data_IF_159704509259
#
_entry.id   IF_159704509259
#
_cell.length_a   1.000
_cell.length_b   1.000
_cell.length_c   1.000
_cell.angle_alpha   90.00
_cell.angle_beta   90.00
_cell.angle_gamma   90.00
#
_symmetry.space_group_name_H-M   'P 1'
#
loop_
_entity.id
_entity.type
_entity.pdbx_description
1 polymer ?
#
# COMPACT_ATOMS: atom_id res chain seq x y z
N UNK A 1 -14.88 5.68 -21.30
CA UNK A 1 -14.70 4.64 -21.66
C UNK A 1 -15.47 3.11 -20.75
N UNK A 2 -15.76 2.20 -21.11
CA UNK A 2 -16.95 1.41 -20.43
C UNK A 2 -15.86 0.76 -19.15
N UNK A 3 -17.05 0.36 -18.40
CA UNK A 3 -16.45 -0.35 -17.00
C UNK A 3 -15.82 -2.04 -17.31
N UNK A 4 -14.96 -1.91 -16.47
CA UNK A 4 -13.84 -3.52 -17.07
C UNK A 4 -13.69 -3.19 -18.74
N UNK A 5 -13.87 -2.49 -19.45
CA UNK A 5 -13.38 -2.66 -20.84
C UNK A 5 -12.03 -2.91 -21.12
N UNK A 6 -11.62 -3.46 -22.12
CA UNK A 6 -10.09 -3.40 -22.18
C UNK A 6 -9.29 -2.14 -22.72
N UNK A 7 -9.98 -1.06 -22.96
CA UNK A 7 -9.46 0.12 -23.10
C UNK A 7 -9.53 0.92 -21.44
N UNK A 8 -10.22 0.89 -20.35
CA UNK A 8 -10.34 1.13 -19.18
C UNK A 8 -9.15 0.92 -18.59
N UNK A 9 -8.81 -1.04 -18.29
CA UNK A 9 -8.08 -1.66 -17.97
C UNK A 9 -6.60 -0.76 -18.41
N UNK A 10 -6.66 -0.75 -20.11
CA UNK A 10 -5.03 -0.11 -20.25
C UNK A 10 -4.94 0.77 -19.51
N UNK A 11 -5.97 2.07 -19.86
CA UNK A 11 -5.08 3.17 -19.31
C UNK A 11 -4.99 3.26 -17.63
N UNK A 12 -5.84 2.33 -16.76
CA UNK A 12 -5.70 2.64 -15.57
C UNK A 12 -4.16 1.60 -15.48
N UNK A 13 -3.85 0.70 -16.39
CA UNK A 13 -2.72 0.06 -15.96
C UNK A 13 -1.26 1.00 -16.09
N UNK A 14 -1.60 1.60 -17.37
CA UNK A 14 -0.14 2.20 -17.93
C UNK A 14 -0.19 3.99 -16.83
N UNK A 15 -1.31 4.42 -16.39
CA UNK A 15 -1.48 5.87 -15.53
C UNK A 15 -0.53 4.80 -14.09
N UNK A 16 -0.66 4.02 -13.52
CA UNK A 16 -0.21 2.92 -12.53
C UNK A 16 0.95 2.71 -13.01
N UNK A 17 1.80 2.48 -13.95
CA UNK A 17 2.77 2.07 -13.82
C UNK A 17 3.76 3.48 -13.89
N UNK A 18 3.09 4.87 -15.10
CA UNK A 18 3.90 5.87 -14.58
C UNK A 18 3.86 6.50 -12.96
N UNK A 19 2.80 6.51 -12.25
CA UNK A 19 3.17 6.81 -10.98
C UNK A 19 3.79 5.77 -9.82
N UNK A 20 3.87 4.43 -10.06
CA UNK A 20 4.75 3.59 -9.39
C UNK A 20 5.95 3.87 -9.13
N UNK A 21 6.85 4.46 -10.82
CA UNK A 21 7.89 4.76 -10.88
C UNK A 21 8.35 5.82 -10.46
N UNK A 22 7.18 6.83 -9.96
CA UNK A 22 7.40 8.06 -9.97
C UNK A 22 7.54 8.32 -7.94
N UNK A 23 6.77 6.97 -7.49
CA UNK A 23 6.57 6.93 -6.28
C UNK A 23 8.30 6.19 -5.79
N UNK A 24 9.03 5.27 -6.94
CA UNK A 24 10.03 4.52 -6.59
C UNK A 24 11.20 5.44 -6.66
N UNK A 25 11.13 6.51 -7.33
CA UNK A 25 12.37 7.29 -7.21
C UNK A 25 12.14 8.40 -6.32
N UNK A 26 10.72 9.22 -5.98
CA UNK A 26 10.57 10.21 -4.93
C UNK A 26 10.85 9.76 -3.63
N UNK A 27 9.57 9.24 -3.13
CA UNK A 27 9.17 8.71 -1.69
C UNK A 27 10.33 8.05 -0.55
N UNK A 28 10.27 9.13 -0.02
CA UNK A 28 11.08 8.75 1.74
C UNK A 28 10.70 9.80 2.46
N UNK A 29 11.66 9.73 3.77
CA UNK A 29 11.01 10.37 5.16
C UNK A 29 11.38 11.72 4.44
N UNK A 30 9.95 12.58 4.66
CA UNK A 30 10.35 13.62 4.27
C UNK A 30 11.79 14.58 5.52
N UNK A 31 12.23 14.19 6.59
CA UNK A 31 12.94 14.55 7.54
C UNK A 31 14.29 14.28 6.63
N UNK A 32 14.41 13.07 5.82
CA UNK A 32 15.71 13.11 5.30
C UNK A 32 15.53 13.74 3.95
N UNK A 33 14.43 13.40 3.25
CA UNK A 33 14.69 13.79 1.50
C UNK A 33 13.65 14.79 1.18
N UNK A 34 13.32 15.55 0.45
CA UNK A 34 12.42 16.60 -0.01
C UNK A 34 11.91 16.16 -1.29
N UNK A 35 10.63 15.42 -0.94
CA UNK A 35 9.91 14.96 -1.64
C UNK A 35 8.89 16.11 -2.51
N UNK A 36 9.21 16.26 -4.19
CA UNK A 36 8.07 17.28 -4.56
C UNK A 36 6.64 16.95 -4.57
N UNK A 37 6.14 16.81 -3.22
CA UNK A 37 4.46 16.12 -3.14
C UNK A 37 3.62 17.16 -4.35
N UNK A 38 3.55 18.54 -3.63
CA UNK A 38 2.41 19.34 -4.99
C UNK A 38 2.68 19.52 -6.31
N UNK A 39 4.12 19.42 -6.61
CA UNK A 39 4.36 19.15 -8.12
C UNK A 39 4.03 17.58 -8.66
N UNK A 40 4.42 16.74 -8.06
CA UNK A 40 3.67 15.68 -8.70
C UNK A 40 2.41 15.51 -8.56
N UNK A 41 1.40 16.10 -7.34
CA UNK A 41 0.37 16.30 -7.17
C UNK A 41 -0.15 16.61 -8.37
N UNK A 42 0.07 17.89 -9.00
CA UNK A 42 -0.21 19.19 -10.03
C UNK A 42 -1.15 18.45 -11.06
N UNK A 43 -2.20 19.42 -11.45
CA UNK A 43 -2.49 18.92 -12.99
C UNK A 43 -2.23 19.07 -13.96
N UNK A 44 -1.07 19.86 -14.19
CA UNK A 44 0.03 20.31 -15.09
C UNK A 44 0.71 18.68 -15.83
N UNK A 45 1.86 18.50 -14.42
CA UNK A 45 2.37 16.97 -14.68
C UNK A 45 1.63 16.07 -14.16
N UNK A 46 0.56 15.68 -14.17
CA UNK A 46 -0.51 14.56 -14.61
C UNK A 46 -0.62 14.90 -16.10
N UNK A 47 -0.71 15.75 -16.90
CA UNK A 47 -1.27 16.04 -18.41
C UNK A 47 -0.13 15.69 -18.67
N UNK A 48 1.51 16.09 -18.42
CA UNK A 48 2.52 15.55 -19.02
C UNK A 48 2.91 14.03 -18.57
N UNK A 49 2.31 13.50 -18.07
CA UNK A 49 2.26 12.08 -17.84
C UNK A 49 1.40 11.35 -18.24
N UNK A 50 0.20 11.71 -18.53
CA UNK A 50 -0.94 11.30 -19.13
C UNK A 50 -1.00 11.24 -20.85
N UNK A 51 0.05 12.27 -21.44
CA UNK A 51 0.55 12.14 -22.80
C UNK A 51 1.47 11.10 -23.17
N UNK A 52 1.80 10.24 -22.23
CA UNK A 52 2.89 9.20 -22.54
C UNK A 52 1.75 7.71 -22.63
N UNK A 53 0.76 7.91 -22.22
CA UNK A 53 -0.40 6.53 -22.41
C UNK A 53 -0.84 6.54 -23.57
N UNK A 54 -0.67 5.57 -24.87
CA UNK A 54 -1.16 5.65 -25.80
C UNK A 54 -1.95 4.39 -26.27
N UNK A 55 -3.16 4.52 -26.70
CA UNK A 55 -4.61 3.45 -26.33
C UNK A 55 -4.22 2.11 -27.42
N UNK A 56 -2.83 2.25 -28.23
CA UNK A 56 -2.63 1.28 -29.34
C UNK A 56 -1.64 0.38 -28.64
N UNK A 57 -0.90 0.83 -27.45
CA UNK A 57 0.07 -0.08 -27.66
C UNK A 57 0.75 0.10 -25.73
N UNK A 58 1.43 -0.89 -25.06
CA UNK A 58 1.86 -1.01 -24.05
C UNK A 58 3.56 -0.01 -23.93
N UNK A 59 3.34 0.74 -22.83
CA UNK A 59 4.36 1.64 -22.75
C UNK A 59 6.39 0.17 -22.58
N UNK A 60 7.19 0.51 -23.22
CA UNK A 60 8.45 -0.06 -23.85
C UNK A 60 9.33 -0.36 -22.53
N UNK A 61 9.67 0.37 -21.68
CA UNK A 61 10.48 0.81 -20.49
C UNK A 61 9.81 1.13 -19.20
N UNK A 62 10.14 0.29 -18.09
CA UNK A 62 9.38 0.99 -16.87
C UNK A 62 10.68 0.06 -15.82
N UNK A 63 11.75 0.84 -15.33
CA UNK A 63 12.74 -0.27 -13.82
C UNK A 63 12.62 0.91 -12.80
N UNK A 64 12.76 0.80 -11.12
CA UNK A 64 13.57 -0.69 -10.97
C UNK A 64 12.44 -2.36 -10.05
N UNK A 65 12.78 -2.96 -10.31
CA UNK A 65 13.10 -3.85 -9.37
C UNK A 65 11.91 -4.67 -9.06
N UNK A 66 12.08 -6.32 -9.53
CA UNK A 66 11.15 -7.23 -9.20
C UNK A 66 11.53 -7.51 -7.30
N UNK A 67 10.11 -6.60 -6.19
CA UNK A 67 10.43 -6.96 -4.74
C UNK A 67 9.26 -8.02 -4.91
N UNK A 68 9.30 -9.34 -4.47
CA UNK A 68 7.83 -10.04 -4.22
C UNK A 68 7.41 -8.83 -2.92
N UNK A 69 6.48 -8.40 -3.37
CA UNK A 69 5.45 -8.10 -2.55
C UNK A 69 4.58 -9.11 -1.66
N UNK A 70 4.61 -9.65 -0.75
CA UNK A 70 3.85 -10.45 0.25
C UNK A 70 3.70 -9.50 1.49
N UNK A 71 2.78 -8.63 1.41
CA UNK A 71 2.49 -8.06 2.75
C UNK A 71 1.20 -8.44 3.25
N UNK A 72 0.97 -9.01 4.07
CA UNK A 72 -0.40 -9.11 4.82
C UNK A 72 -0.80 -7.63 5.58
N UNK A 73 -1.88 -7.42 5.51
CA UNK A 73 -2.35 -6.16 6.30
C UNK A 73 -3.44 -5.95 6.88
N UNK A 74 -4.09 -5.37 8.21
CA UNK A 74 -5.24 -5.47 8.84
C UNK A 74 -5.62 -4.24 8.23
N UNK A 75 -7.04 -3.59 7.93
CA UNK A 75 -7.32 -2.54 8.13
C UNK A 75 -8.58 -2.57 8.31
N UNK A 76 -9.24 -1.89 9.15
CA UNK A 76 -10.68 -1.30 9.51
C UNK A 76 -10.94 -0.29 9.36
N UNK A 77 -12.39 0.25 9.15
CA UNK A 77 -13.10 1.28 9.24
C UNK A 77 -14.18 1.57 10.07
N UNK A 78 -14.35 2.76 10.69
CA UNK A 78 -14.99 2.97 11.81
C UNK A 78 -15.78 4.33 11.15
N UNK A 79 -17.25 4.21 11.20
CA UNK A 79 -18.19 5.71 11.17
C UNK A 79 -19.25 5.58 12.68
N UNK A 80 -19.51 6.69 12.95
CA UNK A 80 -20.67 6.61 14.11
C UNK A 80 -21.59 8.01 14.00
N UNK A 81 -22.86 7.75 14.78
CA UNK A 81 -24.27 8.43 14.06
C UNK A 81 -23.42 9.88 14.08
N UNK A 82 -22.66 10.06 15.34
CA UNK A 82 -21.65 11.83 15.20
C UNK A 82 -21.40 12.06 14.45
N UNK A 83 -20.75 11.43 13.40
CA UNK A 83 -20.12 11.43 12.12
C UNK A 83 -18.42 11.31 12.00
N UNK A 84 -18.13 10.99 12.94
CA UNK A 84 -16.79 10.19 13.18
C UNK A 84 -16.42 9.56 12.42
N UNK A 85 -15.93 9.24 11.64
CA UNK A 85 -15.06 8.36 10.89
C UNK A 85 -12.84 8.15 10.72
N UNK A 86 -13.52 6.99 11.14
CA UNK A 86 -11.53 6.53 10.70
C UNK A 86 -11.50 5.75 9.66
N UNK A 87 -10.55 5.91 9.39
CA UNK A 87 -9.59 4.75 8.19
C UNK A 87 -8.77 4.16 8.87
N UNK A 88 -8.49 3.33 9.14
CA UNK A 88 -7.10 2.60 10.39
C UNK A 88 -6.02 1.47 9.69
N UNK A 89 -5.08 1.72 9.54
CA UNK A 89 -4.51 0.45 8.95
C UNK A 89 -2.87 -0.05 9.52
N UNK A 90 -2.99 -0.98 10.45
CA UNK A 90 -1.71 -1.28 10.63
C UNK A 90 -1.26 -2.74 10.17
N UNK A 91 0.12 -3.05 10.06
CA UNK A 91 1.27 -4.31 10.09
C UNK A 91 2.39 -4.13 10.18
N UNK A 92 2.49 -5.53 10.55
CA UNK A 92 3.98 -5.83 10.93
C UNK A 92 4.95 -6.38 9.49
N UNK A 93 4.68 -5.49 8.26
CA UNK A 93 5.03 -6.11 6.95
C UNK A 93 4.46 -7.37 6.89
N UNK A 94 5.49 -8.13 6.70
CA UNK A 94 5.54 -9.52 6.26
C UNK A 94 5.16 -10.52 7.12
N UNK A 95 3.75 -10.83 7.21
CA UNK A 95 2.83 -11.18 8.23
C UNK A 95 3.28 -11.32 9.90
N UNK A 96 3.78 -12.43 10.32
CA UNK A 96 4.40 -12.42 11.86
C UNK A 96 5.65 -11.05 11.71
N UNK A 97 5.82 -10.55 10.86
CA UNK A 97 7.21 -9.79 10.70
C UNK A 97 8.54 -10.39 10.51
N UNK A 98 9.24 -10.06 11.99
CA UNK A 98 10.54 -10.41 11.77
C UNK A 98 10.62 -11.78 12.26
N UNK A 99 9.45 -11.99 12.83
CA UNK A 99 9.06 -13.95 14.39
C UNK A 99 10.05 -13.21 15.15
N UNK A 100 10.88 -12.25 15.58
CA UNK A 100 11.14 -11.93 17.11
C UNK A 100 9.74 -11.49 18.13
N UNK A 101 10.27 -12.07 19.10
CA UNK A 101 8.91 -11.78 20.16
C UNK A 101 9.96 -11.39 21.09
N UNK A 102 9.98 -10.40 21.85
CA UNK A 102 10.60 -10.14 22.94
C UNK A 102 9.88 -11.01 24.11
N UNK A 103 11.14 -11.18 24.98
CA UNK A 103 10.85 -11.98 26.25
C UNK A 103 11.14 -10.96 27.33
N UNK A 104 9.99 -11.28 28.02
CA UNK A 104 9.83 -10.80 29.59
C UNK A 104 10.65 -10.99 30.74
N UNK A 105 10.32 -9.78 31.56
CA UNK A 105 11.64 -10.20 32.90
C UNK A 105 11.61 -11.46 33.31
N UNK A 106 10.23 -12.79 33.54
CA UNK A 106 10.31 -13.95 33.96
C UNK A 106 11.04 -14.76 32.73
N UNK A 107 11.76 -14.59 31.80
CA UNK A 107 11.88 -15.35 30.19
C UNK A 107 10.73 -15.90 29.59
N UNK A 108 9.48 -15.84 30.13
CA UNK A 108 8.60 -15.97 29.07
C UNK A 108 8.47 -15.41 27.56
N UNK A 109 7.81 -15.34 26.84
CA UNK A 109 7.41 -14.17 25.59
C UNK A 109 6.21 -13.34 25.96
N UNK A 110 6.18 -12.04 25.61
CA UNK A 110 5.36 -11.02 25.48
C UNK A 110 4.25 -11.28 24.61
N UNK A 111 4.50 -11.80 23.70
CA UNK A 111 3.39 -12.59 23.10
C UNK A 111 2.65 -11.35 21.76
N UNK A 112 3.68 -10.60 21.50
CA UNK A 112 3.64 -9.66 19.97
C UNK A 112 4.94 -9.64 19.49
N UNK A 113 4.70 -9.64 18.40
CA UNK A 113 6.15 -9.92 17.26
C UNK A 113 6.42 -8.29 16.57
N UNK A 114 7.46 -8.47 16.56
CA UNK A 114 8.74 -7.17 15.84
C UNK A 114 8.40 -7.36 14.38
N UNK A 115 7.81 -5.77 13.65
CA UNK A 115 7.78 -6.24 11.99
C UNK A 115 9.19 -5.78 11.65
N UNK A 116 8.77 -6.64 10.52
CA UNK A 116 10.35 -6.50 9.30
C UNK A 116 10.27 -5.27 8.42
N UNK A 117 9.34 -4.38 8.51
CA UNK A 117 9.54 -3.11 8.24
C UNK A 117 10.63 -2.37 7.18
N UNK A 118 11.63 -2.27 8.20
CA UNK A 118 13.00 -2.06 7.69
C UNK A 118 13.72 -2.47 6.71
N UNK A 119 13.21 -3.89 5.85
CA UNK A 119 13.19 -3.99 4.98
C UNK A 119 12.69 -3.62 3.45
N UNK A 120 11.95 -2.26 3.67
CA UNK A 120 11.52 -1.16 2.82
C UNK A 120 12.63 -0.54 2.51
N UNK A 121 13.95 -0.22 3.46
CA UNK A 121 14.66 0.86 2.62
C UNK A 121 15.77 0.31 1.53
N UNK A 122 15.97 1.08 0.73
CA UNK A 122 16.63 0.89 -0.33
C UNK A 122 18.28 0.87 -0.25
N UNK A 123 18.59 -0.54 -0.75
CA UNK A 123 20.54 -0.83 -0.50
C UNK A 123 21.37 -0.01 -1.67
N UNK A 124 20.70 0.91 -1.99
CA UNK A 124 20.78 1.69 -3.80
C UNK A 124 22.00 2.95 -3.09
N UNK A 125 23.37 3.07 -3.08
CA UNK A 125 23.72 4.43 -2.68
C UNK A 125 23.33 5.81 -3.62
N UNK A 126 23.09 6.65 -2.67
CA UNK A 126 22.25 7.90 -3.26
C UNK A 126 21.10 7.28 -3.12
N UNK A 127 20.06 6.54 -3.35
CA UNK A 127 18.93 6.55 -2.98
C UNK A 127 18.04 7.25 -1.45
N UNK A 128 17.06 8.07 -2.07
CA UNK A 128 16.44 8.92 -0.96
C UNK A 128 15.76 8.06 -0.22
N UNK A 129 15.63 6.93 -0.07
CA UNK A 129 15.31 6.00 0.76
C UNK A 129 16.34 4.96 1.17
N UNK A 130 17.48 5.19 1.22
CA UNK A 130 18.96 4.60 2.10
C UNK A 130 18.46 4.84 3.76
N UNK A 131 19.21 3.37 4.51
CA UNK A 131 18.81 3.65 6.13
C UNK A 131 19.51 4.96 6.33
N UNK A 132 19.13 5.44 7.53
CA UNK A 132 19.65 6.42 8.59
C UNK A 132 18.99 6.00 9.69
N UNK A 133 20.30 6.25 10.74
CA UNK A 133 19.54 6.19 12.22
C UNK A 133 18.15 7.04 12.47
N UNK A 134 17.34 6.61 12.94
CA UNK A 134 15.92 7.70 13.57
C UNK A 134 14.77 7.52 12.45
N UNK A 135 15.48 7.47 10.62
CA UNK A 135 14.98 7.63 9.36
C UNK A 135 13.56 6.27 9.29
N UNK A 136 12.53 6.74 9.03
CA UNK A 136 11.40 5.49 9.11
C UNK A 136 11.90 5.24 7.22
N UNK A 137 11.50 4.16 7.23
CA UNK A 137 11.73 3.65 5.65
C UNK A 137 10.89 3.93 5.01
N UNK A 138 10.28 4.08 3.83
CA UNK A 138 9.11 3.90 2.81
C UNK A 138 7.85 3.10 3.29
N UNK A 139 6.82 3.35 3.47
CA UNK A 139 5.90 2.57 4.11
C UNK A 139 4.55 2.11 2.98
N UNK A 140 4.05 0.75 2.76
CA UNK A 140 3.55 0.34 2.04
C UNK A 140 2.02 0.68 2.64
N UNK A 141 1.84 1.21 3.73
CA UNK A 141 0.58 1.16 4.40
C UNK A 141 -0.25 2.87 4.10
N UNK A 142 -1.37 2.60 3.74
CA UNK A 142 -2.09 3.63 3.27
C UNK A 142 -3.34 3.78 3.91
N UNK A 143 -3.86 4.58 4.71
CA UNK A 143 -5.31 4.62 4.93
C UNK A 143 -5.83 5.21 3.99
N UNK A 144 -7.31 5.23 3.34
CA UNK A 144 -7.77 5.97 2.15
C UNK A 144 -8.88 6.85 2.81
N UNK A 145 -9.09 8.11 2.56
CA UNK A 145 -10.20 8.62 3.21
C UNK A 145 -10.57 9.69 1.92
N UNK A 146 -12.08 10.18 1.72
CA UNK A 146 -12.58 10.45 0.54
C UNK A 146 -13.44 11.70 0.94
N UNK A 147 -13.72 12.45 0.28
CA UNK A 147 -14.44 13.69 0.25
C UNK A 147 -15.00 13.96 -0.72
N UNK A 148 -16.10 14.56 -0.60
CA UNK A 148 -17.13 15.33 -1.70
C UNK A 148 -17.88 16.28 -1.50
N UNK A 149 -17.77 17.19 -2.23
CA UNK A 149 -18.11 18.33 -1.78
C UNK A 149 -17.74 18.99 -0.92
N UNK A 150 -16.08 19.28 -0.17
CA UNK A 150 -15.66 19.19 0.87
C UNK A 150 -16.23 18.66 1.99
N UNK A 151 -17.40 17.65 1.92
CA UNK A 151 -17.64 17.01 3.47
C UNK A 151 -17.15 15.49 2.82
N UNK A 152 -16.71 15.21 4.40
CA UNK A 152 -16.54 13.35 4.53
C UNK A 152 -16.90 12.72 3.76
N UNK A 153 -16.97 11.63 2.93
CA UNK A 153 -18.38 10.73 1.95
C UNK A 153 -17.30 9.30 2.08
N UNK A 154 -16.72 8.88 2.67
CA UNK A 154 -15.79 7.54 2.55
C UNK A 154 -14.83 7.29 3.43
N UNK A 155 -14.25 7.13 4.48
CA UNK A 155 -13.46 5.61 4.97
C UNK A 155 -12.60 4.71 4.54
N UNK A 156 -11.99 4.77 3.71
CA UNK A 156 -12.01 3.16 2.92
C UNK A 156 -10.52 2.51 2.85
N UNK A 157 -9.97 1.55 2.26
CA UNK A 157 -9.26 0.86 2.29
C UNK A 157 -8.97 -0.41 1.59
N UNK A 158 -7.61 -0.48 0.84
CA UNK A 158 -7.46 -2.27 0.30
C UNK A 158 -6.25 -2.93 0.86
N UNK A 159 -6.10 -4.01 1.16
CA UNK A 159 -5.21 -4.60 2.16
C UNK A 159 -4.29 -5.27 0.60
N UNK A 160 -3.07 -5.11 1.31
CA UNK A 160 -2.30 -6.09 0.53
C UNK A 160 -0.34 -5.56 0.04
N UNK A 161 0.10 -4.79 0.90
CA UNK A 161 1.05 -4.26 0.16
C UNK A 161 1.29 -3.27 -0.58
N UNK A 162 1.75 -3.85 -2.14
CA UNK A 162 1.91 -2.98 -3.34
C UNK A 162 0.50 -2.75 -3.89
N UNK A 163 -0.51 -3.84 -3.82
CA UNK A 163 -1.86 -3.29 -3.99
C UNK A 163 -2.67 -2.21 -3.72
N UNK A 164 -1.94 -1.72 -2.22
CA UNK A 164 -2.91 -0.32 -1.67
C UNK A 164 -3.13 0.17 -2.29
N UNK A 165 -2.55 1.21 -3.19
CA UNK A 165 -2.34 2.41 -3.80
C UNK A 165 -3.46 2.12 -4.98
N UNK A 166 -3.15 1.03 -5.68
CA UNK A 166 -3.55 0.96 -7.14
C UNK A 166 -5.17 0.01 -6.91
N UNK A 167 -5.55 -0.69 -5.97
CA UNK A 167 -6.85 -0.90 -4.99
C UNK A 167 -7.99 0.39 -4.64
N UNK A 168 -7.05 1.21 -4.12
CA UNK A 168 -8.04 2.42 -3.47
C UNK A 168 -8.23 3.55 -4.52
N UNK A 169 -7.38 3.25 -5.83
CA UNK A 169 -7.84 3.73 -6.95
C UNK A 169 -8.98 3.43 -7.67
N UNK A 170 -8.81 2.14 -7.87
CA UNK A 170 -9.99 1.34 -8.40
C UNK A 170 -11.01 1.52 -7.31
N UNK A 171 -11.73 1.39 -6.55
CA UNK A 171 -12.53 1.64 -5.23
C UNK A 171 -13.26 3.00 -5.87
N UNK A 172 -12.07 4.09 -5.96
CA UNK A 172 -12.69 5.67 -6.38
C UNK A 172 -12.99 5.45 -7.90
N UNK A 173 -12.72 4.84 -9.10
CA UNK A 173 -12.85 4.69 -10.25
C UNK A 173 -14.21 4.02 -10.52
N UNK A 174 -14.81 2.88 -9.28
CA UNK A 174 -15.65 2.39 -9.51
C UNK A 174 -17.00 3.06 -9.09
N UNK A 175 -17.02 3.87 -8.37
CA UNK A 175 -17.64 4.61 -7.75
C UNK A 175 -18.02 5.89 -8.41
N UNK A 176 -17.39 6.74 -8.39
CA UNK A 176 -17.04 8.02 -9.51
C UNK A 176 -17.62 7.75 -10.48
N UNK A 177 -16.76 6.84 -11.53
CA UNK A 177 -16.61 6.86 -13.15
C UNK A 177 -17.71 5.82 -13.48
N UNK A 178 -17.80 4.67 -12.83
CA UNK A 178 -18.78 3.18 -12.83
C UNK A 178 -20.55 3.26 -12.37
N UNK A 179 -20.23 4.47 -11.63
CA UNK A 179 -21.68 4.79 -10.45
C UNK A 179 -21.97 3.34 -9.52
N UNK A 180 -20.99 2.39 -9.31
CA UNK A 180 -21.44 1.86 -8.47
C UNK A 180 -21.27 1.50 -6.91
N UNK A 181 -21.86 0.89 -6.23
CA UNK A 181 -22.07 1.09 -4.76
C UNK A 181 -20.80 0.55 -4.15
N UNK A 182 -20.60 0.93 -2.55
CA UNK A 182 -19.57 0.48 -2.27
C UNK A 182 -19.60 -1.40 -2.24
N UNK A 183 -19.95 -1.85 -2.13
CA UNK A 183 -19.84 -3.19 -2.10
C UNK A 183 -19.54 -3.69 -3.26
N UNK A 184 -20.56 -3.30 -4.48
CA UNK A 184 -20.23 -3.79 -6.08
C UNK A 184 -19.10 -3.03 -6.33
N UNK A 185 -18.24 -1.86 -5.97
CA UNK A 185 -17.11 -1.45 -6.23
C UNK A 185 -16.09 -2.24 -5.47
N UNK A 186 -16.31 -3.30 -4.28
CA UNK A 186 -15.56 -4.15 -3.57
C UNK A 186 -15.23 -5.59 -4.11
N UNK A 187 -16.73 -5.80 -4.88
CA UNK A 187 -16.56 -7.19 -5.16
C UNK A 187 -16.30 -7.24 -6.80
N UNK A 188 -15.98 -5.85 -7.29
CA UNK A 188 -15.79 -5.73 -9.22
C UNK A 188 -13.91 -6.67 -8.66
N UNK A 189 -13.98 -7.16 -10.00
CA UNK A 189 -13.08 -7.93 -10.50
C UNK A 189 -11.64 -6.72 -10.68
N UNK A 190 -10.66 -6.91 -9.32
CA UNK A 190 -9.74 -5.99 -8.86
C UNK A 190 -8.29 -6.47 -10.23
N UNK A 191 -7.94 -6.00 -10.91
CA UNK A 191 -6.76 -5.78 -11.54
C UNK A 191 -5.31 -5.38 -10.56
N UNK A 192 -4.49 -6.54 -10.85
CA UNK A 192 -3.02 -6.47 -10.02
C UNK A 192 -2.05 -6.32 -11.22
N UNK A 193 -1.43 -5.02 -11.64
CA UNK A 193 0.00 -5.23 -12.37
C UNK A 193 1.21 -5.63 -11.63
N UNK A 194 1.38 -6.79 -11.80
CA UNK A 194 3.05 -7.18 -11.26
C UNK A 194 3.65 -5.99 -11.89
N UNK A 195 5.36 -6.07 -11.59
CA UNK A 195 5.87 -4.71 -12.12
C UNK A 195 6.70 -5.15 -13.69
N UNK A 196 6.06 -6.41 -14.38
CA UNK A 196 6.68 -6.91 -14.93
C UNK A 196 5.53 -6.75 -16.48
N UNK A 197 6.45 -6.26 -17.74
CA UNK A 197 5.64 -5.94 -18.88
C UNK A 197 4.44 -6.65 -19.31
N UNK A 198 4.61 -8.25 -19.04
CA UNK A 198 3.46 -9.22 -18.89
C UNK A 198 2.88 -9.74 -18.11
N UNK A 199 2.66 -9.59 -16.83
CA UNK A 199 1.78 -9.80 -15.90
C UNK A 199 0.26 -9.09 -15.53
N UNK A 200 -0.91 -8.99 -15.53
CA UNK A 200 -1.74 -8.41 -15.58
C UNK A 200 -2.03 -9.52 -14.90
N UNK A 201 -2.63 -9.47 -13.29
CA UNK A 201 -3.62 -10.56 -13.09
C UNK A 201 -4.86 -10.40 -12.43
N UNK A 202 -5.73 -10.56 -13.04
CA UNK A 202 -7.22 -10.43 -12.39
C UNK A 202 -7.67 -11.01 -11.70
N UNK A 203 -8.42 -10.87 -10.29
CA UNK A 203 -8.79 -12.30 -9.74
C UNK A 203 -9.77 -12.24 -10.11
N UNK A 204 -9.97 -13.48 -10.58
CA UNK A 204 -11.27 -14.65 -11.04
C UNK A 204 -12.04 -15.13 -9.83
N UNK A 205 -13.24 -14.71 -9.87
CA UNK A 205 -14.00 -15.78 -8.33
C UNK A 205 -14.01 -17.25 -8.82
N UNK A 206 -13.60 -17.90 -8.36
CA UNK A 206 -13.80 -19.01 -8.27
C UNK A 206 -13.44 -20.17 -7.69
N UNK A 207 -14.34 -21.27 -7.06
CA UNK A 207 -14.27 -21.90 -5.84
C UNK A 207 -13.05 -22.58 -5.74
N UNK A 208 -12.76 -22.78 -4.35
CA UNK A 208 -11.54 -23.49 -3.37
C UNK A 208 -11.58 -25.23 -3.24
N UNK A 209 -10.54 -25.60 -4.01
CA UNK A 209 -9.75 -26.93 -3.34
C UNK A 209 -8.46 -27.07 -3.31
N UNK A 210 -8.64 -27.75 -2.06
CA UNK A 210 -7.33 -28.05 -1.20
C UNK A 210 -5.68 -28.11 -1.85
N UNK A 211 -4.95 -27.37 -0.48
CA UNK A 211 -3.83 -27.52 -0.70
C UNK A 211 -3.00 -28.29 0.78
N UNK A 212 -2.29 -29.07 0.33
CA UNK A 212 -1.64 -29.83 1.64
C UNK A 212 -0.39 -28.90 2.29
N UNK A 213 -0.36 -29.22 3.40
CA UNK A 213 0.68 -28.82 4.22
C UNK A 213 1.85 -29.60 4.49
N UNK A 214 3.08 -28.47 4.51
CA UNK A 214 4.21 -28.90 5.36
C UNK A 214 5.49 -28.71 5.95
N UNK A 215 5.71 -28.24 7.19
CA UNK A 215 6.88 -27.75 8.06
C UNK A 215 8.15 -28.49 7.87
N UNK A 216 9.25 -27.38 8.07
CA UNK A 216 10.13 -28.10 8.64
C UNK A 216 10.78 -26.74 9.26
N UNK A 217 11.28 -26.43 10.38
CA UNK A 217 12.19 -25.28 11.24
C UNK A 217 13.34 -25.60 11.87
N UNK A 218 14.35 -24.82 11.12
CA UNK A 218 15.65 -25.10 11.97
C UNK A 218 16.06 -23.93 12.89
N UNK A 219 16.11 -23.64 14.33
CA UNK A 219 17.12 -23.06 14.99
C UNK A 219 18.22 -22.37 14.65
N UNK A 220 18.26 -20.90 15.09
CA UNK A 220 19.87 -20.28 15.09
C UNK A 220 19.81 -19.09 16.54
N UNK A 221 20.92 -18.95 16.91
CA UNK A 221 21.01 -18.49 18.34
C UNK A 221 21.65 -17.16 17.45
N UNK A 222 21.26 -16.20 18.33
CA UNK A 222 21.95 -15.28 18.73
C UNK A 222 21.57 -14.18 19.67
N UNK A 223 23.11 -14.17 20.50
CA UNK A 223 22.97 -13.12 21.84
C UNK A 223 21.98 -11.61 21.53
N UNK A 224 21.64 -10.74 22.90
CA UNK A 224 21.26 -9.25 22.53
C UNK A 224 22.08 -8.46 22.77
N UNK A 225 22.40 -7.60 22.06
CA UNK A 225 22.57 -6.15 22.06
C UNK A 225 21.84 -4.75 22.67
N UNK A 226 21.87 -4.46 23.57
CA UNK A 226 21.10 -3.48 24.63
C UNK A 226 21.18 -2.12 23.95
N UNK A 227 19.74 -2.02 24.19
CA UNK A 227 19.04 -0.66 24.16
C UNK A 227 19.48 1.21 23.62
N UNK A 228 17.91 1.26 23.23
CA UNK A 228 17.54 2.93 23.39
C UNK A 228 16.21 2.61 22.90
N UNK A 229 15.49 3.47 23.57
CA UNK A 229 14.09 3.77 23.89
C UNK A 229 13.09 4.11 22.74
N UNK A 230 12.06 4.31 22.38
CA UNK A 230 10.80 4.50 21.59
C UNK A 230 11.35 3.79 20.23
N UNK A 231 10.17 2.41 19.95
CA UNK A 231 9.78 1.88 19.49
C UNK A 231 8.44 2.21 19.18
N UNK A 232 8.25 2.75 17.95
CA UNK A 232 7.23 3.17 17.01
C UNK A 232 6.72 2.04 16.64
N UNK A 233 5.25 1.39 17.28
CA UNK A 233 4.46 0.10 16.54
C UNK A 233 3.99 1.17 15.29
N UNK A 234 4.18 0.34 13.57
CA UNK A 234 3.91 0.76 12.80
C UNK A 234 2.37 0.90 12.29
N UNK A 235 1.95 1.93 12.68
CA UNK A 235 0.00 2.32 12.14
C UNK A 235 0.43 3.23 11.28
N UNK A 236 -0.75 3.43 10.43
CA UNK A 236 -0.80 4.91 9.69
C UNK A 236 -2.67 5.12 9.74
N UNK A 237 -2.84 6.54 10.40
CA UNK A 237 -4.08 6.72 10.58
C UNK A 237 -4.60 7.82 9.82
N UNK A 238 -5.90 7.94 9.64
CA UNK A 238 -6.54 9.08 8.76
C UNK A 238 -8.13 9.00 9.72
N UNK A 239 -8.07 10.12 10.60
CA UNK A 239 -9.33 10.84 11.40
C UNK A 239 -9.91 11.92 10.44
N UNK A 240 -10.94 12.03 10.43
CA UNK A 240 -11.32 13.28 10.15
C UNK A 240 -13.12 13.49 11.31
N UNK A 241 -13.37 14.08 11.97
CA UNK A 241 -14.89 14.67 12.84
C UNK A 241 -15.67 15.36 11.42
N UNK A 242 -16.76 15.20 11.48
CA UNK A 242 -17.48 16.12 10.72
C UNK A 242 -18.65 16.86 11.77
N UNK A 243 -18.29 18.13 11.87
CA UNK A 243 -19.33 18.74 13.01
C UNK A 243 -20.58 18.86 12.56
N UNK A 244 -21.28 18.75 11.14
CA UNK A 244 -22.12 19.59 10.85
C UNK A 244 -23.72 18.72 11.17
N UNK A 245 -23.56 17.69 12.13
CA UNK A 245 -25.20 17.45 12.52
C UNK A 245 -25.26 18.18 14.26
#
# INVERSE_FOLDING_TARGET
MGFQSAASIHHQAEAKRLAFEDRAKWFADERFSRTPVEYLNSKAYAAERAALIRPDRVMDRAFPGDAPTQGDTTYFSVADKDGMMVSWIQSNYRGMGSGLVPDGPDGSTLGFMFQDRGELFALTDGHPNVYAPGKRPFHTIIPGFACKGGEPWMAYGVMGGGMQPQGQAQIIINMVDYGLDPQEAGDAGSMRGLPSPRAIRQKASAPCSSRPESRRRRRLNWRPWAGSREAPMAGSVAIRMWSGR
#
